data_IF_826692166613
#
_entry.id   IF_826692166613
#
_cell.length_a   1.000
_cell.length_b   1.000
_cell.length_c   1.000
_cell.angle_alpha   90.00
_cell.angle_beta   90.00
_cell.angle_gamma   90.00
#
_symmetry.space_group_name_H-M   'P 1'
#
loop_
_entity.id
_entity.type
_entity.pdbx_description
1 polymer ?
#
# COMPACT_ATOMS: atom_id res chain seq x y z
N UNK A 1 -3.90 -23.05 0.87
CA UNK A 1 -3.20 -22.11 1.05
C UNK A 1 -2.32 -22.08 2.09
N UNK A 2 -1.76 -21.44 2.67
CA UNK A 2 -1.19 -20.84 3.97
C UNK A 2 -2.12 -19.66 4.75
N UNK A 3 -2.51 -20.41 6.11
CA UNK A 3 -3.52 -19.37 6.67
C UNK A 3 -2.82 -19.26 7.63
N UNK A 4 -2.71 -17.88 8.50
CA UNK A 4 -1.80 -17.22 9.74
C UNK A 4 -3.41 -17.05 10.97
N UNK A 5 -3.33 -18.38 11.45
CA UNK A 5 -4.07 -18.35 12.77
C UNK A 5 -3.77 -18.08 14.38
N UNK A 6 -2.49 -17.75 14.05
CA UNK A 6 -1.82 -17.31 14.94
C UNK A 6 -1.73 -15.99 15.19
N UNK A 7 -2.73 -15.47 16.39
CA UNK A 7 -2.28 -13.94 16.48
C UNK A 7 -1.03 -13.00 16.92
N UNK A 8 -0.33 -13.70 17.53
CA UNK A 8 1.04 -13.13 17.55
C UNK A 8 1.77 -13.11 16.08
N UNK A 9 1.82 -14.89 15.70
CA UNK A 9 2.14 -14.64 14.28
C UNK A 9 1.64 -12.90 13.57
N UNK A 10 0.48 -13.18 13.51
CA UNK A 10 -0.39 -12.32 12.72
C UNK A 10 -0.06 -10.81 12.79
N UNK A 11 0.50 -10.36 14.18
CA UNK A 11 1.57 -9.06 14.42
C UNK A 11 2.32 -9.14 14.14
N UNK A 12 3.30 -10.16 14.17
CA UNK A 12 4.75 -9.83 13.49
C UNK A 12 4.64 -10.23 12.18
N UNK A 13 3.72 -10.59 11.08
CA UNK A 13 3.80 -10.13 9.77
C UNK A 13 3.22 -8.59 9.72
N UNK A 14 2.67 -8.19 10.44
CA UNK A 14 2.43 -6.73 10.68
C UNK A 14 3.32 -5.91 10.53
N UNK A 15 4.01 -6.08 11.48
CA UNK A 15 5.13 -5.21 12.04
C UNK A 15 6.25 -5.51 11.06
N UNK A 16 6.27 -6.60 9.79
CA UNK A 16 7.32 -7.13 8.99
C UNK A 16 7.15 -5.87 7.88
N UNK A 17 5.59 -6.22 7.51
CA UNK A 17 5.07 -5.27 6.37
C UNK A 17 4.85 -4.06 6.28
N UNK A 18 4.99 -3.36 7.58
CA UNK A 18 5.14 -2.06 8.17
C UNK A 18 6.54 -1.62 8.06
N UNK A 19 7.53 -2.23 7.94
CA UNK A 19 9.21 -2.13 8.15
C UNK A 19 9.27 -2.35 6.86
N UNK A 20 8.96 -3.14 5.67
CA UNK A 20 9.14 -3.02 4.28
C UNK A 20 8.15 -1.83 3.78
N UNK A 21 6.95 -1.63 4.39
CA UNK A 21 6.44 -0.78 3.57
C UNK A 21 7.07 1.13 4.26
N UNK A 22 7.82 1.26 5.06
CA UNK A 22 8.73 1.95 5.22
C UNK A 22 9.94 2.14 4.74
N UNK A 23 10.32 1.33 4.58
CA UNK A 23 11.80 1.24 4.09
C UNK A 23 12.02 1.10 2.57
N UNK A 24 11.18 0.96 1.67
CA UNK A 24 10.84 0.37 0.22
C UNK A 24 11.42 2.04 -0.76
N UNK A 25 11.08 3.00 -0.14
CA UNK A 25 11.42 4.55 -0.65
C UNK A 25 13.19 5.32 -0.38
N UNK A 26 13.37 4.26 0.49
CA UNK A 26 15.34 4.59 0.50
C UNK A 26 15.82 4.18 -0.02
N UNK A 27 15.38 2.69 -0.81
CA UNK A 27 16.00 2.03 -2.06
C UNK A 27 16.22 3.21 -3.18
N UNK A 28 15.25 4.03 -3.28
CA UNK A 28 15.58 4.85 -4.73
C UNK A 28 16.50 5.95 -4.36
N UNK A 29 16.84 5.94 -3.13
CA UNK A 29 17.91 7.13 -2.83
C UNK A 29 19.55 6.23 -2.63
N UNK A 30 19.62 5.04 -2.74
CA UNK A 30 20.88 4.31 -2.63
C UNK A 30 21.78 4.74 -3.58
N UNK A 31 20.82 4.88 -5.15
CA UNK A 31 21.69 4.71 -6.14
C UNK A 31 21.77 6.69 -6.46
N UNK A 32 22.29 7.07 -7.13
CA UNK A 32 22.71 8.68 -7.67
C UNK A 32 21.78 8.66 -8.64
N UNK A 33 20.89 9.57 -8.76
CA UNK A 33 19.65 10.34 -9.61
C UNK A 33 20.32 9.96 -11.12
N UNK A 34 22.12 10.62 -11.38
CA UNK A 34 22.52 10.60 -12.40
C UNK A 34 22.78 9.07 -12.91
N UNK A 35 23.03 8.16 -12.41
CA UNK A 35 23.16 6.69 -12.73
C UNK A 35 21.84 5.72 -13.22
N UNK A 36 20.89 6.25 -12.14
CA UNK A 36 19.17 5.44 -12.24
C UNK A 36 18.40 6.63 -11.66
N UNK A 37 17.62 6.83 -12.85
CA UNK A 37 16.64 8.27 -12.90
C UNK A 37 15.36 7.11 -12.11
N UNK A 38 14.26 8.25 -11.99
CA UNK A 38 13.48 7.48 -10.89
C UNK A 38 12.40 6.50 -11.31
N UNK A 39 12.39 7.04 -12.91
CA UNK A 39 11.35 5.98 -13.99
C UNK A 39 12.09 4.85 -13.73
N UNK A 40 13.28 4.39 -14.16
CA UNK A 40 13.89 2.75 -14.30
C UNK A 40 13.98 2.49 -12.96
N UNK A 41 14.28 3.15 -11.93
CA UNK A 41 13.50 2.52 -10.40
C UNK A 41 12.36 2.10 -10.10
N UNK A 42 11.46 2.99 -11.21
CA UNK A 42 10.24 2.69 -10.73
C UNK A 42 9.85 0.97 -11.71
N UNK A 43 10.57 1.02 -13.02
CA UNK A 43 10.37 -0.12 -13.50
C UNK A 43 10.72 -1.36 -12.85
N UNK A 44 12.24 -1.38 -11.93
CA UNK A 44 12.62 -2.47 -11.11
C UNK A 44 11.64 -2.52 -10.19
N UNK A 45 11.21 -1.62 -9.29
CA UNK A 45 9.97 -1.87 -8.50
C UNK A 45 8.73 -2.67 -8.88
N UNK A 46 8.29 -2.11 -10.13
CA UNK A 46 7.49 -2.77 -10.83
C UNK A 46 7.33 -4.63 -10.96
N UNK A 47 8.31 -4.29 -11.57
CA UNK A 47 8.84 -6.03 -11.93
C UNK A 47 9.32 -6.79 -10.79
N UNK A 48 9.87 -6.41 -9.55
CA UNK A 48 9.98 -6.84 -8.36
C UNK A 48 8.72 -7.23 -7.65
N UNK A 49 7.89 -6.43 -7.58
CA UNK A 49 6.22 -6.21 -7.00
C UNK A 49 5.58 -7.62 -7.63
N UNK A 50 6.13 -7.92 -9.39
CA UNK A 50 4.96 -8.50 -10.08
C UNK A 50 5.76 -9.85 -9.66
N UNK A 51 6.97 -9.99 -9.37
CA UNK A 51 7.60 -11.67 -8.87
C UNK A 51 7.82 -11.87 -7.48
N UNK A 52 7.74 -11.01 -6.63
CA UNK A 52 6.90 -11.18 -5.61
C UNK A 52 5.76 -11.75 -5.31
N UNK A 53 4.87 -10.76 -5.48
CA UNK A 53 3.66 -11.62 -5.96
C UNK A 53 3.13 -12.72 -7.00
N UNK A 54 3.57 -13.14 -7.52
CA UNK A 54 3.34 -14.37 -8.19
C UNK A 54 4.46 -15.50 -7.44
N UNK A 55 5.21 -15.20 -7.06
CA UNK A 55 5.76 -16.59 -6.12
C UNK A 55 5.07 -16.32 -5.03
N UNK A 56 4.45 -15.89 -4.40
CA UNK A 56 3.15 -15.25 -3.06
C UNK A 56 2.36 -16.45 -3.57
N UNK A 57 1.47 -16.00 -4.65
CA UNK A 57 0.52 -16.67 -5.36
C UNK A 57 0.68 -18.47 -5.43
N UNK A 58 2.05 -18.76 -6.32
CA UNK A 58 2.07 -19.83 -6.54
C UNK A 58 3.11 -20.81 -5.35
N UNK A 59 3.21 -20.31 -4.20
CA UNK A 59 3.67 -20.91 -3.27
C UNK A 59 2.76 -20.91 -1.57
N UNK A 60 3.09 -19.63 -1.21
CA UNK A 60 2.31 -19.53 -0.06
C UNK A 60 0.53 -19.38 -0.48
N UNK A 61 0.21 -18.87 -1.41
CA UNK A 61 -1.16 -19.62 -2.03
C UNK A 61 -1.67 -20.30 -2.21
N UNK A 62 -0.71 -21.48 -2.91
CA UNK A 62 -0.93 -23.04 -3.67
C UNK A 62 -0.70 -24.12 -2.46
N UNK A 63 0.24 -24.01 -1.69
CA UNK A 63 0.87 -24.66 -0.42
C UNK A 63 0.10 -24.12 0.86
N UNK A 64 -0.32 -25.73 2.09
CA UNK A 64 -0.80 -26.22 2.82
C UNK A 64 -1.98 -26.90 2.41
N UNK A 65 -2.47 -26.87 3.92
CA UNK A 65 -4.04 -27.73 3.60
C UNK A 65 -5.09 -27.34 3.66
N UNK A 66 -5.13 -25.56 4.31
CA UNK A 66 -6.61 -25.01 4.38
C UNK A 66 -6.81 -24.22 3.07
N UNK A 67 -8.10 -23.85 2.93
CA UNK A 67 -8.69 -23.34 1.96
C UNK A 67 -8.50 -23.45 0.51
N UNK A 68 -8.87 -22.97 -0.67
CA UNK A 68 -8.77 -23.02 -2.08
C UNK A 68 -7.65 -22.55 -2.34
N UNK A 69 -6.88 -22.81 -3.30
CA UNK A 69 -5.50 -23.18 -3.79
C UNK A 69 -5.41 -21.89 -4.54
N UNK A 70 -4.45 -21.13 -4.58
CA UNK A 70 -4.63 -19.72 -5.55
C UNK A 70 -5.31 -20.36 -7.28
N UNK A 71 -4.76 -21.00 -7.94
CA UNK A 71 -4.67 -21.80 -9.21
C UNK A 71 -6.72 -22.23 -9.27
N UNK A 72 -7.15 -23.17 -8.27
CA UNK A 72 -8.35 -23.27 -7.94
C UNK A 72 -9.24 -22.00 -7.42
N UNK A 73 -8.72 -20.54 -6.80
CA UNK A 73 -9.58 -19.79 -6.77
C UNK A 73 -9.91 -18.58 -8.49
N UNK A 74 -8.22 -18.80 -8.97
CA UNK A 74 -8.40 -18.11 -10.31
C UNK A 74 -9.53 -18.82 -11.33
N UNK A 75 -9.62 -20.41 -11.15
CA UNK A 75 -10.35 -21.40 -12.17
C UNK A 75 -12.05 -20.69 -11.73
N UNK A 76 -12.31 -20.44 -10.67
CA UNK A 76 -13.58 -19.91 -10.01
C UNK A 76 -13.89 -18.78 -10.56
N UNK A 77 -13.09 -17.71 -10.62
CA UNK A 77 -13.28 -16.43 -10.69
C UNK A 77 -13.74 -15.80 -11.39
N UNK A 78 -14.85 -15.02 -11.65
CA UNK A 78 -15.73 -14.19 -12.15
C UNK A 78 -15.15 -13.22 -12.72
N UNK A 79 -15.29 -12.72 -13.93
CA UNK A 79 -15.04 -12.11 -14.65
C UNK A 79 -14.90 -10.42 -14.65
N UNK A 80 -16.18 -10.19 -13.54
CA UNK A 80 -15.73 -8.66 -12.83
C UNK A 80 -15.48 -8.55 -11.93
N UNK A 81 -14.87 -9.65 -11.15
CA UNK A 81 -13.83 -9.23 -9.72
C UNK A 81 -12.49 -9.28 -10.42
N UNK A 82 -11.85 -9.70 -11.85
CA UNK A 82 -10.66 -9.98 -12.47
C UNK A 82 -10.70 -7.89 -13.22
N UNK A 83 -11.85 -7.94 -13.39
CA UNK A 83 -11.79 -5.91 -14.22
C UNK A 83 -11.52 -5.09 -12.87
N UNK A 84 -12.22 -5.51 -11.88
CA UNK A 84 -12.00 -4.92 -10.51
C UNK A 84 -10.74 -4.68 -10.09
N UNK A 85 -10.16 -5.61 -10.14
CA UNK A 85 -8.52 -6.08 -9.61
C UNK A 85 -7.76 -5.59 -10.46
N UNK A 86 -7.77 -5.25 -11.43
CA UNK A 86 -7.44 -4.76 -12.55
C UNK A 86 -7.29 -3.51 -12.37
N UNK A 87 -8.53 -2.86 -12.49
CA UNK A 87 -8.82 -1.27 -12.04
C UNK A 87 -8.02 -0.60 -11.32
N UNK A 88 -8.04 -1.31 -9.87
CA UNK A 88 -7.45 -0.88 -8.92
C UNK A 88 -6.18 -0.99 -8.63
N UNK A 89 -5.19 -2.27 -9.24
CA UNK A 89 -4.18 -1.78 -10.27
C UNK A 89 -3.18 -0.50 -10.99
N UNK A 90 -4.43 -0.63 -11.88
CA UNK A 90 -3.61 0.31 -12.41
C UNK A 90 -3.94 2.26 -11.61
N UNK A 91 -5.07 2.46 -10.95
CA UNK A 91 -5.36 3.53 -10.13
C UNK A 91 -4.03 3.28 -9.08
N UNK A 92 -4.03 2.06 -8.06
CA UNK A 92 -2.82 2.40 -7.38
C UNK A 92 -1.56 2.66 -8.05
N UNK A 93 -1.03 2.52 -9.18
CA UNK A 93 -0.15 2.46 -10.21
C UNK A 93 0.19 3.55 -10.24
N UNK A 94 -0.71 4.83 -10.71
CA UNK A 94 -1.00 5.97 -10.80
C UNK A 94 -0.49 6.41 -9.74
N UNK A 95 -0.87 6.38 -8.77
CA UNK A 95 -0.71 6.92 -7.09
C UNK A 95 0.93 7.14 -7.16
N UNK A 96 1.30 5.51 -6.99
CA UNK A 96 3.11 4.98 -7.09
C UNK A 96 3.87 5.84 -7.87
N UNK A 97 3.53 5.94 -9.41
CA UNK A 97 4.64 6.92 -10.30
C UNK A 97 4.42 8.81 -9.33
N UNK A 98 3.50 9.41 -9.25
CA UNK A 98 3.55 10.09 -9.07
C UNK A 98 4.24 10.59 -7.23
N UNK A 99 3.85 9.46 -6.21
CA UNK A 99 4.80 9.44 -5.02
C UNK A 99 6.50 9.19 -5.61
N UNK A 100 6.89 8.52 -6.45
CA UNK A 100 8.09 8.03 -6.76
C UNK A 100 8.60 9.72 -7.30
N UNK A 101 7.86 10.03 -8.21
CA UNK A 101 8.53 11.38 -8.83
C UNK A 101 8.51 12.26 -8.06
N UNK A 102 7.62 12.63 -7.16
CA UNK A 102 7.65 13.68 -5.70
C UNK A 102 9.04 13.42 -5.29
N UNK A 103 9.17 12.16 -4.93
CA UNK A 103 10.41 11.77 -4.08
C UNK A 103 11.45 12.12 -4.70
N UNK A 104 11.46 12.34 -5.71
CA UNK A 104 12.57 12.44 -7.14
C UNK A 104 12.87 13.67 -7.02
N UNK A 105 11.91 14.61 -6.97
CA UNK A 105 12.21 15.79 -7.45
C UNK A 105 12.02 16.78 -5.39
N UNK A 106 10.92 16.70 -4.69
CA UNK A 106 11.06 17.52 -3.62
C UNK A 106 11.75 16.72 -2.58
N UNK A 107 12.52 15.06 -2.93
CA UNK A 107 12.95 14.85 -1.58
C UNK A 107 11.98 13.28 -1.11
N UNK A 108 12.49 12.70 -0.30
CA UNK A 108 11.79 12.12 0.64
C UNK A 108 11.45 12.38 1.92
N UNK A 109 11.57 13.08 2.33
CA UNK A 109 11.35 14.23 3.71
C UNK A 109 9.99 14.66 3.20
N UNK A 110 9.62 14.84 1.98
CA UNK A 110 8.86 15.60 2.18
C UNK A 110 7.89 15.48 0.91
N UNK A 111 8.13 14.47 -0.03
CA UNK A 111 7.17 13.63 -1.34
C UNK A 111 6.53 12.35 -0.86
N UNK A 112 7.32 11.73 0.08
CA UNK A 112 6.69 10.72 0.93
C UNK A 112 5.46 11.27 1.90
N UNK A 113 5.97 11.70 3.04
CA UNK A 113 4.86 12.44 3.81
C UNK A 113 3.56 12.56 3.46
N UNK A 114 3.95 13.99 2.52
CA UNK A 114 2.70 14.87 1.84
C UNK A 114 2.02 13.45 1.06
N UNK A 115 2.52 12.89 0.16
CA UNK A 115 1.68 11.98 -0.74
C UNK A 115 1.23 10.96 0.14
N UNK A 116 2.08 10.10 0.19
CA UNK A 116 1.72 8.90 1.29
C UNK A 116 0.90 9.49 2.11
N UNK A 117 0.89 10.18 2.47
CA UNK A 117 0.05 10.33 4.42
C UNK A 117 -1.12 11.29 3.68
N UNK A 118 -1.38 11.78 2.76
CA UNK A 118 -2.86 12.56 1.86
C UNK A 118 -3.27 11.11 1.37
N UNK A 119 -2.60 10.48 0.82
CA UNK A 119 -3.56 9.30 -0.03
C UNK A 119 -3.89 8.16 1.43
N UNK A 120 -2.95 8.02 2.32
CA UNK A 120 -3.64 7.52 3.37
C UNK A 120 -4.82 7.99 3.90
N UNK A 121 -5.19 9.32 4.22
CA UNK A 121 -6.04 9.74 5.38
C UNK A 121 -7.43 10.09 3.99
N UNK A 122 -6.86 10.00 3.00
CA UNK A 122 -7.65 9.95 1.99
C UNK A 122 -8.50 8.42 1.36
N UNK A 123 -7.85 7.48 1.50
CA UNK A 123 -8.32 6.54 1.60
C UNK A 123 -9.71 5.86 2.82
N UNK A 124 -8.83 6.62 4.08
CA UNK A 124 -9.94 5.95 5.25
C UNK A 124 -10.98 6.79 4.67
N UNK A 125 -11.22 8.34 4.88
CA UNK A 125 -12.17 8.99 4.47
C UNK A 125 -13.15 8.74 3.50
N UNK A 126 -12.47 8.21 2.16
CA UNK A 126 -13.26 7.46 1.10
C UNK A 126 -13.84 6.42 1.27
N UNK A 127 -13.22 5.44 1.95
CA UNK A 127 -14.09 3.67 2.35
C UNK A 127 -14.83 4.34 3.39
N UNK A 128 -14.82 5.43 4.50
CA UNK A 128 -15.87 5.81 5.37
C UNK A 128 -16.90 5.99 4.89
N UNK A 129 -16.95 6.77 3.84
CA UNK A 129 -17.73 7.45 3.05
C UNK A 129 -18.47 6.35 1.91
N UNK A 130 -17.99 5.22 1.53
CA UNK A 130 -18.51 4.15 0.55
C UNK A 130 -19.42 3.23 1.52
N UNK A 131 -19.04 3.32 2.98
CA UNK A 131 -19.36 2.01 4.01
C UNK A 131 -21.00 2.55 3.80
N UNK A 132 -20.96 3.98 4.60
CA UNK A 132 -21.98 4.83 4.73
C UNK A 132 -22.76 5.44 3.66
N UNK A 133 -22.64 4.81 2.49
CA UNK A 133 -23.82 5.40 1.86
C UNK A 133 -24.01 4.19 0.74
N UNK A 134 -23.53 3.25 1.25
CA UNK A 134 -23.88 1.64 0.93
C UNK A 134 -24.88 1.16 2.32
N UNK A 135 -25.04 2.28 2.96
CA UNK A 135 -26.48 1.89 3.88
C UNK A 135 -25.89 1.31 4.82
N UNK A 136 -24.50 0.84 5.41
CA UNK A 136 -23.79 -0.29 6.37
C UNK A 136 -23.04 0.90 7.60
N UNK A 137 -23.36 0.83 8.45
CA UNK A 137 -22.22 0.90 9.29
C UNK A 137 -21.08 0.39 9.89
N UNK A 138 -20.25 1.21 10.19
CA UNK A 138 -18.58 1.15 10.45
C UNK A 138 -18.43 -0.09 11.14
N UNK A 139 -18.34 -1.34 11.31
CA UNK A 139 -17.88 -1.97 12.58
C UNK A 139 -16.84 -1.76 13.30
N UNK A 140 -16.25 -0.68 13.41
CA UNK A 140 -15.39 -0.46 13.90
C UNK A 140 -14.95 1.11 15.18
N UNK A 141 -14.27 1.50 16.54
CA UNK A 141 -14.49 2.01 17.61
C UNK A 141 -14.40 4.09 16.51
N UNK A 142 -15.27 4.57 16.00
CA UNK A 142 -14.99 5.94 15.19
C UNK A 142 -14.38 6.61 16.03
N UNK A 143 -14.42 7.20 17.76
CA UNK A 143 -13.78 7.90 17.90
C UNK A 143 -12.40 7.05 17.76
N UNK A 144 -11.37 6.21 17.88
CA UNK A 144 -10.32 5.79 17.72
C UNK A 144 -9.83 6.57 15.79
N UNK A 145 -11.06 5.84 15.11
CA UNK A 145 -10.66 6.58 13.65
C UNK A 145 -10.44 7.44 13.54
N UNK A 146 -11.35 8.34 13.87
CA UNK A 146 -11.16 9.62 13.90
C UNK A 146 -10.09 10.46 14.54
N UNK A 147 -9.13 9.72 15.96
CA UNK A 147 -8.45 10.78 16.24
C UNK A 147 -6.92 10.20 15.22
N UNK A 148 -6.97 8.78 15.25
CA UNK A 148 -5.77 8.65 14.23
C UNK A 148 -5.71 9.66 13.20
N UNK A 149 -6.64 9.73 12.46
CA UNK A 149 -6.85 10.51 10.67
C UNK A 149 -6.53 11.87 11.76
N UNK A 150 -7.03 12.51 12.40
CA UNK A 150 -6.41 13.93 13.18
C UNK A 150 -4.95 14.12 13.46
N UNK A 151 -4.44 13.01 14.11
CA UNK A 151 -2.94 13.02 14.80
C UNK A 151 -1.96 12.59 13.25
N UNK A 152 -2.25 11.73 12.47
CA UNK A 152 -2.03 11.41 10.93
C UNK A 152 -2.02 13.04 10.02
N UNK A 153 -2.91 13.58 10.56
CA UNK A 153 -3.27 15.44 9.76
C UNK A 153 -2.55 16.09 10.29
N UNK A 154 -2.40 16.00 11.60
CA UNK A 154 -1.63 17.12 12.53
C UNK A 154 0.06 17.02 12.03
N UNK A 155 0.66 15.57 12.06
CA UNK A 155 1.69 15.34 11.74
C UNK A 155 2.55 15.64 10.70
N UNK A 156 1.43 15.80 9.46
CA UNK A 156 1.75 16.10 8.03
C UNK A 156 1.83 17.57 8.18
N UNK A 157 1.01 18.22 8.71
CA UNK A 157 1.02 19.88 8.88
C UNK A 157 2.41 20.08 9.61
N UNK A 158 3.23 19.49 10.41
CA UNK A 158 4.00 19.81 11.20
C UNK A 158 4.95 19.52 10.20
N UNK A 159 5.20 18.63 8.91
CA UNK A 159 6.27 18.53 8.32
C UNK A 159 6.19 19.19 7.01
N UNK A 160 5.28 20.19 6.57
CA UNK A 160 4.70 21.73 5.74
C UNK A 160 5.35 22.37 6.52
N UNK A 161 5.35 22.74 7.78
CA UNK A 161 5.98 24.26 8.66
C UNK A 161 7.80 23.91 8.75
N UNK A 162 8.44 22.81 9.15
CA UNK A 162 9.90 22.89 8.60
C UNK A 162 10.32 23.24 7.57
N UNK A 163 9.64 23.13 6.22
CA UNK A 163 10.04 23.62 4.78
C UNK A 163 10.40 24.99 5.15
N UNK A 164 9.33 25.92 5.68
CA UNK A 164 9.77 27.41 5.34
C UNK A 164 10.45 27.64 6.33
N UNK A 165 11.18 27.41 6.67
CA UNK A 165 12.26 27.65 7.78
C UNK A 165 14.23 27.15 7.18
#
# INVERSE_FOLDING_TARGET
MILVDNYFLAILCCVICCACWGSWANTQKMVAAKQWSFELFYWDLTVGLFLTALLGAVTLGSMGSEGRTFFQDLAVMDWSSIQYAFLGGVVWNFGNIFLTAAIAVAGMSVGFPIGGGLAWIGGIVFNYLLISLAGQTYQGNQLLLWSGVSVSYTHLRAHETVLDL
#
